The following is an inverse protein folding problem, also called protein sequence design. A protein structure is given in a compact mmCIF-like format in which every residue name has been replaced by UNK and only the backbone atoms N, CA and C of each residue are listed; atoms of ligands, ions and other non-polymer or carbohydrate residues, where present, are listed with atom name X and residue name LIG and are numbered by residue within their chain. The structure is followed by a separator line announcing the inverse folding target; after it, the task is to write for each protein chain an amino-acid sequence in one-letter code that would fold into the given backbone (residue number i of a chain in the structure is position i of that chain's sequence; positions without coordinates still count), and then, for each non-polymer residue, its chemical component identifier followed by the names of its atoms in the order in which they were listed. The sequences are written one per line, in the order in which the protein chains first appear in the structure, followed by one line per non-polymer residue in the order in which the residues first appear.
data_IF_254360933525
#
_entry.id   IF_254360933525
#
_cell.length_a   1.000
_cell.length_b   1.000
_cell.length_c   1.000
_cell.angle_alpha   90.00
_cell.angle_beta   90.00
_cell.angle_gamma   90.00
#
_symmetry.space_group_name_H-M   'P 1'
#
loop_
_entity.id
_entity.type
_entity.pdbx_description
1 polymer ?
#
# COMPACT_ATOMS: atom_id res chain seq x y z
N UNK A 1 -12.77 -3.96 11.66
CA UNK A 1 -12.64 -2.83 11.02
C UNK A 1 -13.89 -2.56 9.81
N UNK A 2 -14.46 -3.18 9.15
CA UNK A 2 -15.74 -2.97 8.33
C UNK A 2 -16.69 -2.91 8.93
N UNK A 3 -17.19 -3.73 9.72
CA UNK A 3 -18.41 -3.88 10.49
C UNK A 3 -18.54 -2.25 11.29
N UNK A 4 -17.22 -2.37 12.01
CA UNK A 4 -17.56 -0.61 12.71
C UNK A 4 -17.34 0.75 11.62
N UNK A 5 -17.39 0.50 10.44
CA UNK A 5 -17.16 1.60 9.70
C UNK A 5 -19.15 1.67 8.54
N UNK A 6 -19.75 0.39 8.99
CA UNK A 6 -20.90 0.40 7.58
C UNK A 6 -21.92 1.35 8.61
N UNK A 7 -22.22 1.76 9.80
CA UNK A 7 -23.24 2.97 9.81
C UNK A 7 -22.85 4.29 8.84
N UNK A 8 -22.05 4.33 8.70
CA UNK A 8 -20.90 5.86 8.23
C UNK A 8 -21.34 5.20 6.19
N UNK A 9 -21.40 4.14 5.95
CA UNK A 9 -21.40 4.19 4.75
C UNK A 9 -19.92 3.33 3.65
N UNK A 10 -19.06 3.40 4.57
CA UNK A 10 -17.62 3.29 4.38
C UNK A 10 -17.34 1.76 4.63
N UNK A 11 -16.30 1.44 4.12
CA UNK A 11 -15.43 0.42 4.24
C UNK A 11 -13.70 0.92 4.07
N UNK A 12 -12.65 -0.08 4.66
CA UNK A 12 -11.13 0.05 4.30
C UNK A 12 -11.28 -0.58 3.09
N UNK A 13 -10.31 0.46 2.41
CA UNK A 13 -10.26 0.36 0.76
C UNK A 13 -10.14 -0.96 0.45
N UNK A 14 -8.83 -1.73 0.98
CA UNK A 14 -8.13 -3.03 0.55
C UNK A 14 -9.37 -4.28 0.89
N UNK A 15 -9.67 -4.98 -0.07
CA UNK A 15 -10.61 -6.20 -0.27
C UNK A 15 -9.83 -7.42 -0.42
N UNK A 16 -8.79 -7.89 0.59
CA UNK A 16 -8.72 -9.11 0.27
C UNK A 16 -9.44 -10.53 0.11
N UNK A 17 -9.34 -11.99 -0.51
CA UNK A 17 -10.66 -12.44 -0.30
C UNK A 17 -11.21 -12.59 0.69
N UNK A 18 -10.01 -13.05 1.95
CA UNK A 18 -9.81 -13.48 3.28
C UNK A 18 -10.22 -12.05 4.07
N UNK A 19 -11.14 -11.47 3.77
CA UNK A 19 -11.43 -10.20 4.38
C UNK A 19 -12.25 -10.66 5.87
N UNK A 20 -13.09 -11.72 5.91
CA UNK A 20 -13.12 -12.01 7.53
C UNK A 20 -12.07 -12.75 8.51
N UNK A 21 -11.20 -12.78 7.88
CA UNK A 21 -10.31 -13.15 8.81
C UNK A 21 -8.86 -12.52 8.84
N UNK A 22 -8.48 -11.82 7.22
CA UNK A 22 -7.40 -11.25 7.78
C UNK A 22 -7.42 -9.94 8.34
N UNK A 23 -6.17 -9.57 8.93
CA UNK A 23 -5.56 -8.97 9.65
C UNK A 23 -5.13 -7.28 9.59
N UNK A 24 -5.31 -6.20 10.03
CA UNK A 24 -5.22 -5.07 9.12
C UNK A 24 -3.36 -4.71 8.66
N UNK A 25 -3.21 -5.17 9.65
CA UNK A 25 -1.62 -5.29 9.62
C UNK A 25 -1.21 -6.23 8.54
N UNK A 26 -1.45 -7.16 8.55
CA UNK A 26 -1.24 -8.35 7.29
C UNK A 26 -1.91 -8.16 6.12
N UNK A 27 -3.07 -6.55 6.22
CA UNK A 27 -3.11 -6.71 4.58
C UNK A 27 -2.54 -5.40 4.35
N UNK A 28 -1.50 -4.69 5.20
CA UNK A 28 -0.86 -3.95 5.12
C UNK A 28 0.45 -4.59 4.18
N UNK A 29 1.29 -5.55 4.79
CA UNK A 29 2.43 -5.56 5.46
C UNK A 29 2.55 -6.48 3.77
N UNK A 30 1.42 -7.21 3.23
CA UNK A 30 1.67 -7.97 1.85
C UNK A 30 0.81 -7.11 1.05
N UNK A 31 0.37 -5.85 0.65
CA UNK A 31 -0.54 -5.09 0.36
C UNK A 31 -1.47 -6.08 -0.58
N UNK A 32 -2.04 -6.24 0.71
CA UNK A 32 -3.64 -7.44 -0.02
C UNK A 32 -4.59 -6.67 -0.36
N UNK A 33 -5.21 -6.79 -1.74
CA UNK A 33 -5.95 -6.28 -2.33
C UNK A 33 -6.82 -7.21 -3.05
N UNK A 34 -8.59 -7.12 -3.25
CA UNK A 34 -9.40 -7.98 -3.90
C UNK A 34 -9.64 -7.75 -5.51
N UNK A 35 -10.37 -8.28 -5.81
CA UNK A 35 -10.75 -8.14 -7.29
C UNK A 35 -11.81 -6.68 -7.46
N UNK A 36 -12.69 -6.12 -6.57
CA UNK A 36 -13.36 -5.02 -6.70
C UNK A 36 -12.30 -3.40 -6.57
N UNK A 37 -11.35 -3.66 -5.20
CA UNK A 37 -10.80 -2.40 -5.14
C UNK A 37 -9.47 -2.76 -6.19
N UNK A 38 -8.78 -3.47 -6.57
CA UNK A 38 -7.66 -3.60 -7.56
C UNK A 38 -6.69 -2.83 -7.14
N UNK A 39 -6.34 -2.32 -8.29
CA UNK A 39 -4.89 -0.85 -7.34
C UNK A 39 -5.34 0.45 -7.28
N UNK A 40 -6.85 0.69 -7.78
CA UNK A 40 -7.38 1.59 -7.36
C UNK A 40 -7.71 2.18 -5.51
N UNK A 41 -7.64 1.30 -4.69
CA UNK A 41 -8.07 1.33 -3.26
C UNK A 41 -7.55 0.35 -2.72
N UNK A 42 -6.52 -0.18 -3.37
CA UNK A 42 -5.40 -1.19 -2.19
C UNK A 42 -4.90 -0.41 -0.91
N UNK A 43 -3.79 -0.93 -0.10
CA UNK A 43 -3.51 -0.09 0.88
C UNK A 43 -2.33 1.03 0.55
N UNK A 44 -1.86 0.75 -0.77
CA UNK A 44 -0.72 2.03 -1.50
C UNK A 44 -1.45 3.34 -1.43
N UNK A 45 -2.94 2.72 -1.72
CA UNK A 45 -3.52 4.05 -2.51
C UNK A 45 -4.03 4.76 -1.59
N UNK A 46 -4.81 4.25 -0.27
CA UNK A 46 -5.41 4.44 0.99
C UNK A 46 -4.98 4.71 2.22
N UNK A 47 -3.77 4.28 1.71
CA UNK A 47 -2.78 4.83 3.42
C UNK A 47 -2.63 6.32 3.49
N UNK A 48 -3.25 6.29 4.88
CA UNK A 48 -2.90 8.40 5.57
C UNK A 48 -1.83 8.13 6.05
N UNK A 49 -1.59 7.47 6.95
CA UNK A 49 -0.32 7.07 8.18
C UNK A 49 0.08 5.51 8.25
N UNK A 50 1.20 5.34 9.15
CA UNK A 50 1.77 4.13 10.04
C UNK A 50 2.09 4.67 11.38
N UNK A 51 2.54 4.02 12.51
CA UNK A 51 3.17 3.99 13.73
C UNK A 51 4.07 2.59 13.35
N UNK A 52 5.44 2.60 13.49
CA UNK A 52 6.27 1.96 13.24
C UNK A 52 7.29 1.34 14.22
N UNK A 53 7.95 0.36 15.09
CA UNK A 53 8.68 -0.06 15.52
C UNK A 53 9.38 -0.61 15.09
N UNK A 54 10.77 0.56 14.94
CA UNK A 54 11.99 -0.77 13.61
C UNK A 54 12.99 -1.79 14.62
N UNK A 55 13.67 -2.08 14.41
CA UNK A 55 14.78 -3.02 14.63
C UNK A 55 15.34 -3.04 16.16
N UNK A 56 16.05 -1.35 16.40
CA UNK A 56 16.19 -1.45 17.89
C UNK A 56 15.46 -0.18 18.68
N UNK A 57 13.98 -0.70 18.09
CA UNK A 57 13.15 -0.21 19.42
C UNK A 57 12.89 1.56 18.92
N UNK A 58 13.48 2.10 17.99
CA UNK A 58 12.91 3.28 17.74
C UNK A 58 11.64 3.61 17.23
N UNK A 59 10.85 4.24 17.26
CA UNK A 59 9.29 4.73 17.39
C UNK A 59 9.29 5.18 16.21
N UNK A 60 8.56 5.14 14.86
CA UNK A 60 8.38 6.31 14.05
C UNK A 60 6.73 6.15 13.74
N UNK A 61 6.04 7.65 14.54
CA UNK A 61 4.50 7.90 13.74
C UNK A 61 4.43 8.86 12.89
N UNK A 62 4.37 8.52 11.51
CA UNK A 62 3.97 9.52 10.48
C UNK A 62 3.27 10.22 10.11
N UNK A 63 2.12 10.52 11.38
CA UNK A 63 0.98 11.43 11.17
C UNK A 63 1.20 12.19 12.58
N UNK A 64 2.79 12.18 13.19
CA UNK A 64 2.95 13.12 14.21
C UNK A 64 4.25 13.88 13.70
N UNK A 65 4.65 15.14 13.78
CA UNK A 65 4.99 16.27 13.33
C UNK A 65 6.37 16.05 13.93
N UNK A 66 6.15 15.93 15.92
CA UNK A 66 7.16 15.68 16.79
C UNK A 66 7.94 14.26 16.18
N UNK A 67 7.27 13.25 16.40
CA UNK A 67 8.06 11.74 16.29
C UNK A 67 8.75 11.71 14.82
N UNK A 68 8.43 12.53 13.61
CA UNK A 68 9.11 12.45 12.31
C UNK A 68 10.22 13.66 12.68
N UNK A 69 10.35 14.76 13.46
CA UNK A 69 11.20 15.15 13.65
C UNK A 69 12.32 15.16 14.10
N UNK A 70 11.94 13.84 15.29
CA UNK A 70 13.00 13.03 16.17
C UNK A 70 13.44 12.44 15.25
N UNK A 71 12.85 11.51 14.58
CA UNK A 71 13.44 9.87 13.54
C UNK A 71 14.59 10.63 12.82
N UNK A 72 13.83 11.95 12.02
CA UNK A 72 15.00 12.75 11.03
C UNK A 72 16.32 13.25 11.91
N UNK A 73 16.29 13.33 13.51
CA UNK A 73 17.35 13.83 14.04
C UNK A 73 18.20 12.55 14.25
N UNK A 74 17.22 11.67 14.97
CA UNK A 74 17.96 10.39 15.15
C UNK A 74 18.63 9.34 14.31
N UNK A 75 17.92 9.25 12.81
CA UNK A 75 18.33 8.42 12.03
C UNK A 75 18.81 8.86 10.60
N UNK A 76 19.62 10.36 10.31
CA UNK A 76 20.07 10.97 9.29
C UNK A 76 20.79 9.48 8.23
N UNK A 77 21.44 8.91 8.82
CA UNK A 77 22.30 7.60 7.84
C UNK A 77 21.16 6.70 7.18
N UNK A 78 19.86 6.39 7.70
CA UNK A 78 18.73 5.65 7.44
C UNK A 78 17.83 6.52 6.18
N UNK A 79 17.87 7.66 6.51
CA UNK A 79 17.57 8.60 5.43
C UNK A 79 17.91 8.96 4.51
N UNK A 80 19.29 9.00 4.62
CA UNK A 80 20.38 9.59 3.63
C UNK A 80 20.14 8.00 2.36
N UNK A 81 20.20 6.80 3.18
CA UNK A 81 21.03 5.94 2.32
C UNK A 81 19.26 5.65 1.53
N UNK A 82 18.16 5.89 2.22
CA UNK A 82 16.63 5.85 0.87
C UNK A 82 16.85 6.90 0.07
N UNK A 83 17.01 7.99 0.37
CA UNK A 83 17.22 9.14 -0.52
C UNK A 83 18.35 8.36 -1.86
N UNK A 84 19.29 8.18 -1.43
CA UNK A 84 20.68 7.67 -2.37
C UNK A 84 20.06 6.26 -3.26
N UNK A 85 19.38 5.76 -2.55
CA UNK A 85 18.57 4.21 -3.19
C UNK A 85 17.72 5.36 -4.01
N UNK A 86 16.62 5.82 -3.69
CA UNK A 86 15.79 6.39 -4.99
C UNK A 86 16.64 7.19 -6.11
N UNK A 87 17.73 8.43 -5.67
CA UNK A 87 18.35 8.64 -6.63
C UNK A 87 18.89 7.99 -7.27
N UNK A 88 19.47 6.86 -7.04
CA UNK A 88 20.15 5.87 -8.02
C UNK A 88 19.28 5.21 -8.51
N UNK A 89 17.73 4.89 -8.39
CA UNK A 89 16.60 4.42 -9.59
C UNK A 89 15.99 5.03 -10.44
N UNK A 90 15.86 7.00 -9.72
CA UNK A 90 15.59 7.66 -10.50
C UNK A 90 17.03 8.33 -12.03
N UNK A 91 17.95 7.76 -11.47
CA UNK A 91 18.99 7.82 -12.92
C UNK A 91 19.03 6.78 -13.58
N UNK A 92 18.41 5.40 -13.01
CA UNK A 92 18.72 4.81 -14.32
C UNK A 92 16.79 4.50 -15.11
N UNK A 93 16.76 5.31 -16.07
CA UNK A 93 15.65 4.82 -16.38
C UNK A 93 14.81 4.19 -17.08
N UNK A 94 15.77 2.82 -17.38
CA UNK A 94 15.16 1.37 -17.72
C UNK A 94 14.92 0.82 -16.47
N UNK A 95 15.00 0.78 -15.22
CA UNK A 95 15.20 0.43 -14.02
C UNK A 95 13.50 1.55 -13.49
N UNK A 96 13.55 2.45 -13.85
CA UNK A 96 12.50 3.15 -13.25
C UNK A 96 10.97 2.95 -14.04
N UNK A 97 11.28 2.71 -15.22
CA UNK A 97 10.08 2.07 -16.27
C UNK A 97 10.06 0.78 -15.86
N UNK A 98 10.63 -0.22 -15.27
CA UNK A 98 10.38 -1.74 -14.95
C UNK A 98 9.54 -1.10 -13.90
N UNK A 99 9.89 -0.29 -12.92
CA UNK A 99 9.27 -0.62 -11.51
C UNK A 99 7.71 0.25 -11.49
N UNK A 100 7.47 1.63 -12.81
CA UNK A 100 6.05 1.39 -13.21
C UNK A 100 5.39 0.94 -13.99
N UNK A 101 5.98 -0.08 -14.74
CA UNK A 101 5.59 -0.93 -15.41
C UNK A 101 4.80 -2.57 -14.30
N UNK A 102 5.94 -2.64 -13.93
CA UNK A 102 5.14 -3.77 -12.25
C UNK A 102 3.95 -3.58 -11.79
N UNK A 103 4.27 -2.24 -11.04
CA UNK A 103 3.09 -1.74 -10.32
C UNK A 103 2.16 -1.40 -10.89
N UNK A 104 1.86 -1.53 -12.42
CA UNK A 104 0.96 -0.84 -13.00
C UNK A 104 -0.83 -1.73 -12.57
N UNK A 105 0.04 -3.00 -12.45
CA UNK A 105 -0.98 -4.24 -11.90
C UNK A 105 -0.89 -4.29 -10.51
N UNK A 106 -1.95 -5.44 -9.82
CA UNK A 106 -1.54 -5.35 -8.31
C UNK A 106 -0.53 -6.39 -8.16
N UNK A 107 -0.07 -6.31 -7.10
CA UNK A 107 1.43 -6.56 -6.96
C UNK A 107 1.41 -6.54 -5.19
N UNK A 108 1.54 -8.09 -4.71
CA UNK A 108 1.58 -8.64 -3.34
C UNK A 108 2.80 -8.84 -2.94
N UNK A 109 3.69 -9.08 -3.88
CA UNK A 109 5.22 -9.64 -3.41
C UNK A 109 6.30 -8.66 -3.52
N UNK A 110 7.10 -8.50 -2.04
CA UNK A 110 8.14 -7.60 -2.06
C UNK A 110 7.54 -6.99 -1.69
N UNK A 111 9.10 -5.68 -1.31
CA UNK A 111 8.42 -4.47 -0.80
C UNK A 111 7.76 -3.27 -2.35
N UNK A 112 7.40 -2.31 -1.41
CA UNK A 112 6.79 -1.08 -2.77
C UNK A 112 8.00 -0.49 -2.70
N UNK A 113 8.41 -0.94 -3.76
CA UNK A 113 9.86 -0.19 -4.70
C UNK A 113 9.01 1.51 -5.19
N UNK A 114 7.72 1.26 -5.83
CA UNK A 114 7.29 2.70 -6.59
C UNK A 114 7.15 3.31 -5.81
N UNK A 115 7.13 3.52 -4.23
CA UNK A 115 7.06 4.49 -2.81
C UNK A 115 8.64 5.32 -3.62
N UNK A 116 9.86 4.74 -3.90
CA UNK A 116 10.90 5.41 -4.30
C UNK A 116 10.69 6.06 -5.84
N UNK A 117 9.74 6.12 -6.44
CA UNK A 117 9.65 6.46 -7.61
C UNK A 117 8.49 7.85 -7.57
N UNK A 118 7.50 7.39 -7.13
CA UNK A 118 5.98 7.92 -7.28
C UNK A 118 6.21 9.33 -5.55
N UNK A 119 7.05 9.09 -4.83
CA UNK A 119 7.07 10.39 -4.00
C UNK A 119 8.99 11.12 -3.98
N UNK A 120 8.33 12.47 -3.56
CA UNK A 120 9.64 12.80 -3.08
C UNK A 120 9.97 13.19 -2.05
N UNK A 121 8.55 13.40 -0.95
CA UNK A 121 9.12 13.44 0.31
C UNK A 121 9.41 12.49 0.89
N UNK A 122 10.49 12.58 2.16
CA UNK A 122 11.01 10.90 2.76
C UNK A 122 9.84 10.37 3.79
N UNK A 123 8.83 10.78 3.90
CA UNK A 123 7.80 10.21 5.43
C UNK A 123 7.25 9.96 4.20
N UNK A 124 6.48 10.22 2.71
CA UNK A 124 6.00 9.05 2.29
C UNK A 124 6.36 8.52 1.60
N UNK A 125 7.71 8.67 1.30
CA UNK A 125 8.29 7.45 0.66
C UNK A 125 8.34 6.38 1.97
N UNK A 126 8.64 6.69 3.26
CA UNK A 126 9.24 5.52 4.31
C UNK A 126 7.62 4.70 4.24
N UNK A 127 6.62 5.45 4.72
CA UNK A 127 5.00 5.81 5.17
C UNK A 127 4.58 4.61 3.97
N UNK A 128 4.74 4.51 2.57
CA UNK A 128 4.60 3.80 1.62
C UNK A 128 5.75 2.39 1.54
N UNK A 129 6.53 2.38 2.17
CA UNK A 129 7.94 1.44 2.05
C UNK A 129 7.53 0.01 2.84
N UNK A 130 6.74 0.24 4.27
CA UNK A 130 6.21 -0.73 5.04
C UNK A 130 4.94 -1.51 4.12
N UNK A 131 4.32 -0.99 2.95
CA UNK A 131 3.32 -1.84 2.05
C UNK A 131 4.02 -2.54 1.72
N UNK A 132 4.09 -3.85 1.36
CA UNK A 132 4.40 -5.12 1.09
C UNK A 132 5.75 -5.59 1.39
N UNK A 133 6.09 -5.43 2.52
CA UNK A 133 7.50 -5.10 3.20
C UNK A 133 7.25 -6.13 4.42
N UNK A 134 6.16 -7.03 4.23
CA UNK A 134 6.35 -8.70 4.88
C UNK A 134 6.93 -9.01 6.20
N UNK A 135 6.31 -7.91 7.19
CA UNK A 135 7.09 -7.43 8.13
C UNK A 135 8.49 -7.05 8.38
N UNK A 136 9.29 -7.24 7.37
CA UNK A 136 11.00 -7.63 7.66
C UNK A 136 11.64 -6.55 8.22
N UNK A 137 11.03 -5.52 7.62
CA UNK A 137 11.23 -3.45 7.97
C UNK A 137 11.14 -3.15 9.35
N UNK A 138 10.04 -3.52 10.41
CA UNK A 138 9.75 -3.43 11.58
C UNK A 138 8.11 -3.72 11.47
N UNK A 139 7.91 -3.49 12.81
CA UNK A 139 6.46 -3.82 13.38
C UNK A 139 5.64 -2.77 13.32
N UNK A 140 5.13 -3.12 12.49
CA UNK A 140 3.87 -2.07 12.49
C UNK A 140 2.60 -2.00 13.60
N UNK A 141 2.59 -0.75 14.47
CA UNK A 141 1.74 -1.09 15.35
C UNK A 141 0.26 -0.26 15.29
N UNK A 142 0.98 0.82 14.22
CA UNK A 142 -0.65 1.07 14.02
C UNK A 142 -0.43 1.66 12.78
N UNK A 143 -1.91 1.84 11.94
CA UNK A 143 -2.49 2.32 10.49
C UNK A 143 -3.88 3.21 10.36
N UNK A 144 -3.60 4.22 9.61
CA UNK A 144 -4.60 5.08 9.20
C UNK A 144 -4.57 4.75 8.07
N UNK A 145 -6.18 4.35 7.39
CA UNK A 145 -6.57 4.20 6.04
C UNK A 145 -7.94 5.24 5.81
N UNK A 146 -7.74 6.41 4.39
CA UNK A 146 -8.58 6.87 4.21
C UNK A 146 -9.91 5.63 3.98
N UNK A 147 -11.01 5.58 4.42
CA UNK A 147 -11.95 4.76 4.20
C UNK A 147 -12.25 5.08 2.60
N UNK A 148 -13.12 4.19 1.94
CA UNK A 148 -13.54 4.49 0.78
C UNK A 148 -15.13 4.37 1.05
N UNK A 149 -16.11 4.50 -0.10
CA UNK A 149 -17.72 4.55 0.23
C UNK A 149 -17.99 3.07 -0.02
N UNK A 150 -18.85 2.49 1.02
CA UNK A 150 -19.36 1.13 0.36
C UNK A 150 -21.05 1.76 0.30
N UNK A 151 -20.95 1.16 -1.44
CA UNK A 151 -22.21 1.56 -2.09
C UNK A 151 -23.57 0.72 -1.82
N UNK A 152 -24.62 0.51 -1.17
CA UNK A 152 -25.49 0.16 -0.67
C UNK A 152 -25.97 -0.98 -1.39
N UNK A 153 -26.10 -0.96 -2.69
CA UNK A 153 -26.55 -1.50 -3.76
C UNK A 153 -25.27 -2.20 -4.50
N UNK A 154 -25.80 -3.62 -4.81
CA UNK A 154 -24.55 -4.42 -5.81
C UNK A 154 -24.62 -5.03 -6.92
N UNK A 155 -24.66 -5.26 -7.42
CA UNK A 155 -25.10 -5.91 -8.76
C UNK A 155 -24.38 -7.41 -9.01
N UNK A 156 -24.34 -8.40 -9.16
CA UNK A 156 -23.74 -8.99 -9.64
C UNK A 156 -24.07 -10.16 -11.20
N UNK A 157 -23.23 -10.19 -12.81
CA UNK A 157 -23.35 -10.25 -13.55
C UNK A 157 -23.22 -11.65 -13.80
N UNK A 158 -23.42 -12.94 -14.35
CA UNK A 158 -22.72 -13.96 -15.17
C UNK A 158 -22.75 -14.01 -16.73
N UNK A 159 -21.80 -14.00 -17.35
CA UNK A 159 -21.89 -14.27 -18.63
C UNK A 159 -21.16 -15.12 -19.47
N UNK A 160 -21.67 -15.89 -20.43
CA UNK A 160 -21.45 -17.39 -20.78
C UNK A 160 -20.80 -16.72 -22.51
N UNK A 161 -19.57 -16.98 -22.43
CA UNK A 161 -18.79 -16.91 -23.90
C UNK A 161 -18.98 -18.29 -24.45
N UNK A 162 -18.73 -18.48 -25.75
CA UNK A 162 -18.11 -19.79 -26.19
C UNK A 162 -17.04 -19.91 -26.55
N UNK A 163 -15.97 -18.96 -26.65
CA UNK A 163 -14.67 -19.51 -26.20
C UNK A 163 -14.04 -17.97 -25.70
N UNK A 164 -12.81 -19.02 -25.36
CA UNK A 164 -11.83 -17.94 -24.13
C UNK A 164 -11.98 -16.52 -25.07
N UNK A 165 -11.11 -16.21 -26.26
CA UNK A 165 -10.82 -15.24 -27.11
C UNK A 165 -12.38 -14.28 -26.82
N UNK A 166 -13.57 -14.82 -26.72
CA UNK A 166 -14.84 -14.05 -27.13
C UNK A 166 -14.89 -12.87 -25.67
N UNK A 167 -14.47 -13.97 -24.66
CA UNK A 167 -14.01 -13.87 -22.96
C UNK A 167 -13.10 -12.62 -22.93
N UNK A 168 -12.36 -12.49 -23.47
CA UNK A 168 -10.93 -11.63 -23.57
C UNK A 168 -11.98 -10.37 -23.79
N UNK A 169 -12.13 -10.61 -25.17
CA UNK A 169 -12.83 -9.49 -26.03
C UNK A 169 -13.29 -8.26 -25.45
N UNK A 170 -14.49 -9.51 -24.02
CA UNK A 170 -15.63 -8.06 -23.72
C UNK A 170 -14.69 -7.62 -22.91
N UNK A 171 -13.34 -8.01 -22.21
CA UNK A 171 -13.34 -7.08 -20.99
C UNK A 171 -12.06 -5.89 -21.36
N UNK A 172 -12.08 -5.61 -22.46
CA UNK A 172 -11.08 -4.82 -22.95
C UNK A 172 -11.58 -3.41 -23.13
#
# INVERSE_FOLDING_TARGET
ANDLLKPYNRKIGPDPATLATALVGGILNNNSSGMCCGTAQNSYKTIRSIRVVLLDGSILDTSDQKSINQFLKEKPQMVEDILQLRKDILADEELTHLIHHKYKIKNTTGYGLNSLVDFEDIIDIINHLFIGSEGTLGFVSEIVYNTVEDVPYKGCGLMFFKTLNDASLAVV
#
